data_IF_489741695607
#
_entry.id   IF_489741695607
#
_cell.length_a   1.000
_cell.length_b   1.000
_cell.length_c   1.000
_cell.angle_alpha   90.00
_cell.angle_beta   90.00
_cell.angle_gamma   90.00
#
_symmetry.space_group_name_H-M   'P 1'
#
loop_
_entity.id
_entity.type
_entity.pdbx_description
1 polymer ?
#
# COMPACT_ATOMS: atom_id res chain seq x y z
N UNK A 1 13.38 1.72 -25.04
CA UNK A 1 14.70 1.32 -24.80
C UNK A 1 14.79 -0.01 -24.61
N UNK A 2 15.39 -0.71 -25.45
CA UNK A 2 15.45 -2.04 -25.93
C UNK A 2 16.15 -3.37 -24.22
N UNK A 3 15.70 -4.21 -24.27
CA UNK A 3 15.94 -5.40 -23.47
C UNK A 3 15.97 -5.98 -24.28
N UNK A 4 17.26 -6.41 -24.37
CA UNK A 4 18.02 -8.12 -25.00
C UNK A 4 19.44 -7.35 -24.47
N UNK A 5 19.92 -8.11 -23.49
CA UNK A 5 21.45 -8.96 -22.91
C UNK A 5 21.68 -9.67 -22.86
N UNK A 6 22.57 -10.77 -23.68
CA UNK A 6 22.92 -11.97 -23.61
C UNK A 6 23.19 -12.59 -22.34
N UNK A 7 22.97 -13.78 -21.75
CA UNK A 7 23.92 -14.62 -20.77
C UNK A 7 25.18 -14.64 -20.74
N UNK A 8 25.98 -14.55 -20.01
CA UNK A 8 26.83 -14.82 -19.65
C UNK A 8 26.94 -16.32 -18.17
N UNK A 9 27.98 -17.22 -18.46
CA UNK A 9 27.62 -18.26 -18.04
C UNK A 9 28.63 -18.01 -16.65
N UNK A 10 29.16 -18.11 -15.87
CA UNK A 10 30.07 -18.47 -14.14
C UNK A 10 29.79 -17.06 -13.39
N UNK A 11 29.38 -16.91 -12.79
CA UNK A 11 30.20 -15.81 -11.51
C UNK A 11 29.42 -16.61 -10.17
N UNK A 12 30.36 -16.76 -9.20
CA UNK A 12 29.87 -17.12 -7.60
C UNK A 12 29.17 -16.25 -7.05
N UNK A 13 27.80 -16.93 -6.77
CA UNK A 13 27.02 -15.95 -5.78
C UNK A 13 27.23 -15.33 -4.38
N UNK A 14 28.18 -14.77 -4.31
CA UNK A 14 28.57 -14.32 -2.56
C UNK A 14 29.15 -12.94 -2.87
N UNK A 15 29.44 -11.78 -3.95
CA UNK A 15 29.92 -11.02 -4.13
C UNK A 15 29.42 -9.92 -5.46
N UNK A 16 28.55 -9.14 -5.11
CA UNK A 16 28.16 -7.70 -5.67
C UNK A 16 27.04 -7.08 -5.08
N UNK A 17 27.16 -5.89 -4.65
CA UNK A 17 27.37 -4.67 -4.57
C UNK A 17 26.16 -3.85 -6.02
N UNK A 18 24.97 -3.56 -5.09
CA UNK A 18 24.01 -2.51 -6.00
C UNK A 18 23.06 -3.77 -6.78
N UNK A 19 21.99 -3.78 -5.61
CA UNK A 19 20.70 -4.07 -5.55
C UNK A 19 20.12 -3.43 -6.91
N UNK A 20 19.59 -4.37 -8.29
CA UNK A 20 18.51 -4.37 -8.96
C UNK A 20 18.45 -5.12 -10.17
N UNK A 21 17.36 -5.63 -10.38
CA UNK A 21 17.10 -6.87 -11.02
C UNK A 21 16.79 -8.10 -9.80
N UNK A 22 15.54 -8.24 -9.30
CA UNK A 22 15.35 -9.90 -8.69
C UNK A 22 13.96 -10.49 -9.52
N UNK A 23 14.39 -11.22 -10.43
CA UNK A 23 13.38 -12.23 -11.21
C UNK A 23 13.04 -13.25 -9.94
N UNK A 24 12.23 -13.41 -10.17
CA UNK A 24 11.41 -14.73 -9.08
C UNK A 24 11.97 -15.98 -9.38
N UNK A 25 12.81 -16.55 -10.59
CA UNK A 25 13.76 -17.22 -11.40
C UNK A 25 14.58 -17.39 -10.01
N UNK A 26 15.43 -16.15 -9.83
CA UNK A 26 16.24 -16.93 -9.32
C UNK A 26 16.20 -17.37 -7.81
N UNK A 27 15.39 -17.25 -6.92
CA UNK A 27 14.86 -17.83 -6.27
C UNK A 27 14.47 -19.22 -6.12
N UNK A 28 14.03 -19.69 -7.01
CA UNK A 28 13.51 -21.49 -7.25
C UNK A 28 15.31 -22.23 -7.51
N UNK A 29 15.83 -21.45 -8.30
CA UNK A 29 17.10 -21.57 -8.88
C UNK A 29 18.06 -22.25 -7.62
N UNK A 30 17.99 -21.29 -6.75
CA UNK A 30 18.60 -21.62 -5.08
C UNK A 30 18.29 -22.83 -4.66
N UNK A 31 17.22 -23.18 -4.71
CA UNK A 31 16.54 -24.74 -4.03
C UNK A 31 16.15 -25.49 -5.27
N UNK A 32 16.51 -25.36 -5.95
CA UNK A 32 16.36 -26.82 -7.14
C UNK A 32 17.31 -27.65 -6.51
N UNK A 33 16.88 -29.15 -6.12
CA UNK A 33 17.96 -30.60 -5.20
C UNK A 33 17.63 -30.20 -4.18
N UNK A 34 17.09 -29.25 -3.56
CA UNK A 34 16.45 -29.70 -2.40
C UNK A 34 15.41 -29.57 -2.28
N UNK A 35 14.98 -30.66 -1.05
CA UNK A 35 14.21 -31.39 -0.05
C UNK A 35 13.08 -30.40 0.39
N UNK A 36 14.05 -29.72 1.37
CA UNK A 36 13.12 -28.58 2.32
C UNK A 36 13.69 -27.10 2.24
N UNK A 37 12.65 -25.97 2.30
CA UNK A 37 12.85 -24.68 2.31
C UNK A 37 11.98 -24.57 3.79
N UNK A 38 12.95 -23.73 4.86
CA UNK A 38 13.05 -23.50 5.79
C UNK A 38 12.32 -21.65 5.62
N UNK A 39 11.05 -21.13 6.48
CA UNK A 39 11.11 -19.60 6.07
C UNK A 39 10.49 -19.25 7.14
N UNK A 40 10.92 -17.93 7.19
CA UNK A 40 9.70 -17.65 9.10
C UNK A 40 8.19 -17.24 8.48
N UNK A 41 7.43 -17.57 9.50
CA UNK A 41 5.76 -17.20 9.24
C UNK A 41 6.18 -15.10 8.60
N UNK A 42 6.44 -14.64 9.66
CA UNK A 42 6.67 -13.17 9.87
C UNK A 42 6.92 -12.87 8.25
N UNK A 43 8.18 -13.68 7.40
CA UNK A 43 8.09 -13.03 5.97
C UNK A 43 7.51 -13.98 4.64
N UNK A 44 6.35 -14.91 5.29
CA UNK A 44 5.58 -14.91 4.36
C UNK A 44 4.32 -14.44 4.55
N UNK A 45 4.01 -13.31 5.16
CA UNK A 45 3.07 -12.01 5.65
C UNK A 45 3.74 -11.00 5.94
N UNK A 46 3.15 -10.32 5.00
CA UNK A 46 3.47 -8.42 4.89
C UNK A 46 3.40 -7.82 5.93
N UNK A 47 1.78 -7.77 6.83
CA UNK A 47 1.59 -6.58 7.41
C UNK A 47 0.57 -7.03 8.24
N UNK A 48 0.17 -6.61 9.78
CA UNK A 48 -0.91 -6.85 10.18
C UNK A 48 -1.46 -5.25 9.99
N UNK A 49 -2.47 -4.96 9.29
CA UNK A 49 -2.84 -3.76 9.01
C UNK A 49 -3.82 -3.30 10.30
N UNK A 50 -4.19 -4.48 10.72
CA UNK A 50 -5.19 -5.00 11.79
C UNK A 50 -4.74 -6.06 12.70
N UNK A 51 -5.38 -6.25 14.15
CA UNK A 51 -5.10 -7.49 14.38
C UNK A 51 -5.69 -8.49 14.28
N UNK A 52 -4.41 -9.45 13.29
CA UNK A 52 -4.99 -10.42 13.16
C UNK A 52 -6.10 -10.67 11.38
N UNK A 53 -5.59 -9.35 10.78
CA UNK A 53 -5.77 -9.34 9.61
C UNK A 53 -3.97 -9.27 9.01
N UNK A 54 -3.77 -10.50 8.05
CA UNK A 54 -2.88 -10.83 7.40
C UNK A 54 -2.88 -10.90 5.93
N UNK A 55 -1.71 -10.55 5.14
CA UNK A 55 -1.84 -10.92 3.58
C UNK A 55 -0.97 -11.69 3.49
N UNK A 56 -0.69 -12.26 2.48
CA UNK A 56 0.51 -12.97 1.72
C UNK A 56 1.31 -11.81 1.09
N UNK A 57 2.93 -12.25 1.70
CA UNK A 57 4.18 -11.39 0.75
C UNK A 57 4.12 -12.17 -0.66
N UNK A 58 3.96 -10.53 -1.65
CA UNK A 58 4.07 -10.80 -2.70
C UNK A 58 5.47 -11.96 -3.31
N UNK A 59 6.27 -11.44 -2.81
CA UNK A 59 7.43 -11.95 -3.50
C UNK A 59 8.20 -13.24 -2.77
N UNK A 60 7.46 -13.49 -1.29
CA UNK A 60 7.48 -14.65 -1.09
C UNK A 60 6.11 -15.91 -0.81
N UNK A 61 5.28 -15.21 -1.87
CA UNK A 61 3.75 -15.85 -2.56
C UNK A 61 4.51 -16.89 -3.57
N UNK A 62 4.80 -15.81 -4.67
CA UNK A 62 5.28 -16.69 -6.11
C UNK A 62 6.58 -17.71 -5.82
N UNK A 63 7.60 -17.24 -4.55
CA UNK A 63 9.06 -18.04 -4.30
C UNK A 63 8.26 -19.64 -3.88
N UNK A 64 6.86 -19.27 -2.89
CA UNK A 64 6.53 -20.51 -1.76
C UNK A 64 5.75 -21.51 -2.62
N UNK A 65 5.19 -20.64 -3.61
CA UNK A 65 3.96 -21.34 -4.71
C UNK A 65 5.07 -22.15 -5.54
N UNK A 66 5.94 -21.64 -6.24
CA UNK A 66 6.94 -22.72 -6.74
C UNK A 66 7.56 -23.30 -6.48
N UNK A 67 8.23 -23.09 -5.06
CA UNK A 67 9.11 -24.30 -3.94
C UNK A 67 7.59 -25.67 -4.28
N UNK A 68 6.47 -25.35 -4.16
CA UNK A 68 5.42 -25.95 -3.54
C UNK A 68 5.68 -26.52 -5.16
N UNK A 69 5.47 -26.27 -5.87
CA UNK A 69 5.14 -26.68 -7.24
C UNK A 69 6.42 -28.04 -7.50
N UNK A 70 7.33 -27.32 -7.39
CA UNK A 70 8.18 -28.01 -7.31
C UNK A 70 8.71 -29.12 -6.41
N UNK A 71 7.40 -29.41 -5.64
CA UNK A 71 7.86 -30.39 -4.48
C UNK A 71 8.81 -30.35 -3.35
N UNK A 72 9.63 -28.89 -2.95
CA UNK A 72 10.03 -28.96 -2.26
C UNK A 72 9.29 -28.59 -1.11
N UNK A 73 9.66 -29.52 0.17
CA UNK A 73 8.64 -28.94 1.60
C UNK A 73 9.08 -27.70 2.15
N UNK A 74 8.17 -27.29 2.24
CA UNK A 74 8.00 -26.20 3.16
C UNK A 74 7.83 -25.90 4.56
N UNK A 75 8.74 -25.82 5.62
CA UNK A 75 8.49 -25.27 6.78
C UNK A 75 8.34 -24.01 7.78
N UNK A 76 7.63 -23.37 8.08
CA UNK A 76 7.32 -22.52 8.84
C UNK A 76 8.09 -21.74 9.82
N UNK A 77 8.27 -21.24 10.26
CA UNK A 77 8.70 -21.19 11.64
C UNK A 77 8.44 -19.95 12.38
N UNK A 78 8.17 -19.96 13.67
CA UNK A 78 8.37 -17.83 14.28
C UNK A 78 8.59 -18.64 16.24
N UNK A 79 8.22 -16.61 16.49
CA UNK A 79 8.77 -16.86 17.82
C UNK A 79 7.83 -17.79 19.04
N UNK A 80 6.24 -17.42 18.28
CA UNK A 80 4.99 -17.89 19.00
C UNK A 80 4.42 -16.78 18.99
N UNK A 81 4.37 -15.58 17.91
CA UNK A 81 3.35 -14.12 18.44
C UNK A 81 2.26 -14.41 18.12
N UNK A 82 1.60 -15.62 17.29
CA UNK A 82 0.50 -15.82 16.72
C UNK A 82 0.03 -17.05 17.60
N UNK A 83 -0.15 -17.30 18.38
CA UNK A 83 -0.68 -18.18 19.21
C UNK A 83 -0.59 -19.89 19.27
N UNK A 84 -0.70 -20.93 18.88
CA UNK A 84 -0.21 -22.24 18.77
C UNK A 84 -0.52 -22.33 17.39
N UNK A 85 0.11 -23.63 16.97
CA UNK A 85 0.93 -24.17 15.83
C UNK A 85 -0.97 -24.12 14.83
N UNK A 86 -2.19 -24.70 15.23
CA UNK A 86 -3.52 -24.72 14.43
C UNK A 86 -4.03 -23.01 14.31
N UNK A 87 -3.59 -22.08 15.22
CA UNK A 87 -3.89 -20.39 14.57
C UNK A 87 -3.04 -19.95 13.54
N UNK A 88 -1.33 -20.61 13.68
CA UNK A 88 -0.92 -19.68 12.12
C UNK A 88 -1.31 -20.74 10.97
N UNK A 89 -1.45 -22.07 10.94
CA UNK A 89 -2.42 -22.48 9.42
C UNK A 89 -3.46 -22.15 8.92
N UNK A 90 -4.72 -21.64 10.08
CA UNK A 90 -5.56 -21.14 9.58
C UNK A 90 -5.07 -19.22 8.83
N UNK A 91 -4.08 -18.74 9.67
CA UNK A 91 -3.38 -17.32 8.65
C UNK A 91 -3.04 -17.62 7.34
N UNK A 92 -1.84 -18.94 7.68
CA UNK A 92 -1.59 -19.24 6.56
C UNK A 92 -2.30 -19.44 5.31
N UNK A 93 -3.05 -20.32 5.61
CA UNK A 93 -4.79 -20.33 4.21
C UNK A 93 -4.93 -19.65 4.16
N UNK A 94 -5.49 -18.44 5.29
CA UNK A 94 -6.07 -17.26 4.94
C UNK A 94 -5.28 -16.48 3.95
N UNK A 95 -3.84 -16.59 4.28
CA UNK A 95 -3.02 -15.94 2.97
C UNK A 95 -2.69 -16.25 2.17
N UNK A 96 -3.29 -17.68 1.18
CA UNK A 96 -3.07 -18.15 0.32
C UNK A 96 -1.83 -19.37 0.47
N UNK A 97 -1.37 -19.76 1.93
CA UNK A 97 -0.64 -20.91 1.69
C UNK A 97 -0.67 -21.92 2.34
N UNK A 98 -1.89 -22.68 1.55
CA UNK A 98 -2.38 -24.00 2.52
C UNK A 98 -1.30 -24.74 2.38
N UNK A 99 -0.79 -24.91 1.20
CA UNK A 99 0.46 -26.40 1.33
C UNK A 99 1.71 -26.31 2.86
N UNK A 100 1.69 -24.97 3.69
CA UNK A 100 2.86 -24.90 4.46
C UNK A 100 1.68 -25.17 5.73
N UNK A 101 2.19 -26.52 5.88
CA UNK A 101 1.54 -27.56 7.12
C UNK A 101 2.58 -27.46 8.22
N UNK A 102 3.82 -27.52 8.06
CA UNK A 102 4.42 -27.68 9.76
C UNK A 102 5.62 -26.54 9.70
N UNK A 103 4.98 -25.98 10.96
CA UNK A 103 5.67 -24.79 11.90
C UNK A 103 6.28 -25.22 13.02
N UNK A 104 7.34 -24.96 13.06
CA UNK A 104 8.05 -25.07 13.81
C UNK A 104 8.39 -23.63 14.91
N UNK A 105 7.86 -23.75 16.20
CA UNK A 105 7.52 -22.87 17.20
C UNK A 105 8.87 -23.33 18.33
N UNK A 106 9.36 -22.66 18.86
CA UNK A 106 10.51 -22.40 19.91
C UNK A 106 9.95 -23.12 21.16
N UNK A 107 8.32 -23.31 21.55
CA UNK A 107 8.11 -24.52 22.83
C UNK A 107 8.13 -25.32 22.49
N UNK A 108 7.74 -26.10 21.13
CA UNK A 108 7.76 -27.40 20.66
C UNK A 108 8.86 -28.00 20.83
N UNK A 109 9.80 -27.32 21.22
CA UNK A 109 11.76 -27.78 21.18
C UNK A 109 11.93 -27.44 22.48
N UNK A 110 11.25 -26.79 23.49
CA UNK A 110 12.04 -26.70 24.99
C UNK A 110 12.57 -25.38 24.96
N UNK A 111 11.99 -24.09 23.99
CA UNK A 111 13.40 -22.91 23.51
C UNK A 111 12.56 -21.81 24.00
N UNK A 112 13.15 -20.95 24.19
CA UNK A 112 12.51 -19.78 24.88
C UNK A 112 12.54 -18.97 23.66
N UNK A 113 12.60 -19.05 22.53
CA UNK A 113 13.10 -18.25 21.12
C UNK A 113 14.04 -18.91 20.26
N UNK A 114 13.62 -18.56 19.00
CA UNK A 114 14.74 -18.78 17.48
C UNK A 114 15.97 -18.39 17.74
N UNK A 115 16.88 -19.30 18.05
CA UNK A 115 18.16 -19.20 18.26
C UNK A 115 18.74 -20.17 17.90
N UNK A 116 20.60 -20.66 17.68
CA UNK A 116 21.00 -21.54 17.07
C UNK A 116 20.83 -22.75 17.99
N UNK A 117 20.21 -23.21 19.07
CA UNK A 117 19.33 -24.13 19.46
C UNK A 117 18.73 -24.56 19.34
N UNK A 118 17.17 -23.96 19.08
CA UNK A 118 16.06 -24.12 18.02
C UNK A 118 16.39 -24.39 16.81
N UNK A 119 17.59 -24.12 16.23
CA UNK A 119 17.79 -24.35 14.66
C UNK A 119 18.59 -25.73 14.55
N UNK A 120 18.70 -25.92 15.29
CA UNK A 120 19.92 -27.04 15.89
C UNK A 120 18.72 -28.33 15.69
N UNK A 121 17.77 -28.12 16.82
CA UNK A 121 16.72 -29.37 17.07
C UNK A 121 15.82 -29.71 15.95
N UNK A 122 15.18 -28.20 15.20
CA UNK A 122 14.28 -28.30 14.32
C UNK A 122 14.81 -28.66 13.40
N UNK A 123 15.89 -29.03 12.40
CA UNK A 123 16.80 -29.54 11.54
C UNK A 123 16.71 -31.35 12.16
N UNK A 124 17.32 -30.97 13.39
CA UNK A 124 17.20 -32.71 13.79
C UNK A 124 16.22 -33.54 13.70
N UNK A 125 14.80 -33.19 13.83
CA UNK A 125 13.72 -33.21 13.80
C UNK A 125 12.49 -34.03 12.69
N UNK A 126 12.94 -32.46 11.68
CA UNK A 126 12.38 -32.21 10.32
C UNK A 126 13.16 -32.61 9.08
N UNK A 127 14.49 -32.65 9.11
CA UNK A 127 15.56 -32.31 8.14
C UNK A 127 16.39 -33.72 8.01
N UNK A 128 16.41 -34.64 8.83
CA UNK A 128 17.08 -35.39 9.15
C UNK A 128 16.95 -36.72 7.89
N UNK A 129 18.33 -36.17 7.25
CA UNK A 129 18.40 -37.36 5.88
C UNK A 129 18.07 -36.17 4.62
N UNK A 130 17.76 -34.73 4.83
CA UNK A 130 17.16 -34.12 3.95
C UNK A 130 18.28 -32.87 3.55
N UNK A 131 18.35 -32.91 2.01
CA UNK A 131 18.49 -31.58 2.33
C UNK A 131 17.77 -30.48 2.16
N UNK A 132 18.36 -29.11 2.88
CA UNK A 132 17.32 -27.95 3.00
C UNK A 132 18.37 -27.16 2.80
N UNK A 133 17.30 -25.51 2.96
CA UNK A 133 17.88 -24.32 2.51
C UNK A 133 16.90 -23.14 2.92
N UNK A 134 17.34 -22.29 3.98
CA UNK A 134 16.67 -21.22 4.58
C UNK A 134 16.48 -20.11 3.51
N UNK A 135 15.42 -19.45 3.73
CA UNK A 135 14.92 -17.86 3.02
C UNK A 135 14.56 -17.00 4.17
N UNK A 136 15.29 -15.68 4.36
CA UNK A 136 14.73 -15.27 5.37
C UNK A 136 15.07 -13.46 4.81
N UNK A 137 14.99 -12.42 5.41
CA UNK A 137 15.06 -11.26 5.43
C UNK A 137 16.01 -10.87 6.04
N UNK A 138 16.83 -11.44 6.79
CA UNK A 138 18.01 -11.53 8.16
C UNK A 138 18.74 -12.95 8.01
N UNK A 139 20.25 -12.15 7.81
CA UNK A 139 20.81 -13.25 7.80
C UNK A 139 21.00 -14.04 9.32
N UNK A 140 20.75 -15.60 9.05
CA UNK A 140 20.45 -16.46 10.44
C UNK A 140 22.23 -17.10 10.50
N UNK A 141 22.40 -16.65 11.88
CA UNK A 141 24.08 -17.13 12.02
C UNK A 141 24.08 -18.96 11.93
N UNK A 142 22.96 -19.41 12.41
CA UNK A 142 22.87 -20.82 12.29
C UNK A 142 23.61 -21.43 10.69
N UNK A 143 22.65 -20.90 9.63
CA UNK A 143 23.00 -21.19 8.46
C UNK A 143 24.47 -20.58 8.28
N UNK A 144 24.93 -19.13 8.08
CA UNK A 144 26.20 -19.14 7.87
C UNK A 144 27.22 -20.52 8.74
N UNK A 145 26.94 -20.77 10.38
CA UNK A 145 28.21 -21.36 11.04
C UNK A 145 27.66 -22.83 9.77
N UNK A 146 26.48 -23.27 9.33
CA UNK A 146 26.51 -24.63 9.23
C UNK A 146 26.57 -24.49 7.71
N UNK A 147 27.21 -24.04 7.05
CA UNK A 147 27.32 -23.88 5.73
C UNK A 147 25.74 -24.46 4.88
N UNK A 148 25.12 -24.02 5.29
CA UNK A 148 23.39 -24.30 4.73
C UNK A 148 23.34 -23.02 3.70
N UNK A 149 22.76 -23.78 2.75
CA UNK A 149 22.26 -22.81 1.44
C UNK A 149 20.83 -22.09 2.16
N UNK A 150 21.44 -20.12 1.78
CA UNK A 150 20.80 -19.23 3.06
C UNK A 150 20.64 -18.41 1.81
N UNK A 151 18.95 -17.70 1.47
CA UNK A 151 18.82 -17.09 0.63
C UNK A 151 18.25 -15.72 1.24
N UNK A 152 18.76 -14.60 1.35
CA UNK A 152 18.47 -13.07 1.89
C UNK A 152 17.84 -12.87 1.21
N UNK A 153 16.68 -12.20 1.18
CA UNK A 153 16.09 -11.76 0.60
C UNK A 153 15.44 -10.07 0.96
N UNK A 154 15.01 -8.98 0.32
CA UNK A 154 14.97 -7.78 0.67
C UNK A 154 13.24 -7.57 1.41
N UNK A 155 12.56 -7.51 2.76
CA UNK A 155 11.31 -7.61 3.11
C UNK A 155 10.86 -6.04 2.43
N UNK A 156 9.27 -6.69 2.24
CA UNK A 156 8.52 -5.64 1.95
C UNK A 156 8.43 -4.06 2.83
N UNK A 157 8.91 -4.48 3.95
CA UNK A 157 9.34 -3.10 4.88
C UNK A 157 10.63 -2.56 4.20
N UNK A 158 11.11 -2.53 3.29
CA UNK A 158 12.28 -2.18 2.98
C UNK A 158 12.09 -1.81 1.39
N UNK A 159 11.24 -2.33 1.00
CA UNK A 159 11.04 -1.98 -0.82
C UNK A 159 11.19 -1.13 -0.76
N UNK A 160 11.84 -0.25 -2.01
CA UNK A 160 11.54 1.08 -2.70
C UNK A 160 10.02 1.15 -3.37
N UNK A 161 9.55 2.03 -3.05
CA UNK A 161 8.14 2.31 -3.48
C UNK A 161 7.03 1.41 -2.53
N UNK A 162 8.08 1.20 -1.26
CA UNK A 162 6.31 0.89 -0.23
C UNK A 162 5.93 2.44 -0.13
N UNK A 163 4.37 2.36 0.51
CA UNK A 163 4.71 3.86 1.12
C UNK A 163 4.95 3.95 2.28
N UNK A 164 5.49 5.36 2.70
CA UNK A 164 5.86 5.66 4.11
C UNK A 164 5.90 7.35 4.71
N UNK A 165 5.39 7.27 5.49
CA UNK A 165 4.67 8.51 6.09
C UNK A 165 6.01 9.39 7.22
N UNK A 166 6.64 8.29 7.44
CA UNK A 166 8.24 8.34 8.90
C UNK A 166 8.69 7.86 9.38
N UNK A 167 9.31 8.12 10.33
CA UNK A 167 9.50 7.31 11.38
C UNK A 167 9.20 7.12 12.62
N UNK A 168 8.39 8.30 13.14
CA UNK A 168 7.19 8.45 14.29
C UNK A 168 5.89 9.05 13.37
N UNK A 169 5.24 8.30 13.17
CA UNK A 169 3.78 8.15 12.81
C UNK A 169 2.83 7.66 14.23
N UNK A 170 1.98 8.58 14.01
CA UNK A 170 0.57 7.97 14.97
C UNK A 170 0.06 6.89 14.37
N UNK A 171 -0.83 6.51 15.27
CA UNK A 171 -1.59 4.92 15.35
C UNK A 171 -2.62 5.28 13.65
N UNK A 172 -3.31 6.34 13.68
CA UNK A 172 -4.08 6.76 12.03
C UNK A 172 -2.90 6.34 10.93
N UNK A 173 -1.77 7.26 11.00
CA UNK A 173 -0.74 7.15 10.43
C UNK A 173 -0.15 5.99 9.92
N UNK A 174 -0.15 5.34 10.95
CA UNK A 174 0.60 3.51 11.10
C UNK A 174 -0.53 2.44 10.27
N UNK A 175 -1.77 2.70 10.70
CA UNK A 175 -2.85 2.16 10.42
C UNK A 175 -3.13 2.76 8.85
N UNK A 176 -3.20 3.76 8.52
CA UNK A 176 -3.18 4.40 7.30
C UNK A 176 -2.09 3.75 6.18
N UNK A 177 -0.47 3.74 6.31
CA UNK A 177 0.08 3.59 6.39
C UNK A 177 0.52 1.71 5.55
N UNK A 178 -0.08 0.95 6.36
CA UNK A 178 -0.07 -0.54 6.55
C UNK A 178 -1.20 -0.74 5.93
N UNK A 179 -2.31 0.12 5.42
CA UNK A 179 -3.61 -0.35 5.08
C UNK A 179 -3.07 -0.08 3.23
N UNK A 180 -2.43 0.64 3.12
CA UNK A 180 -1.99 1.24 1.66
C UNK A 180 -1.32 0.18 1.16
N UNK A 181 0.42 -0.09 1.86
CA UNK A 181 0.87 -1.27 1.62
C UNK A 181 0.52 -2.48 1.46
N UNK A 182 -0.75 -2.87 1.91
CA UNK A 182 -1.26 -4.03 1.96
C UNK A 182 -1.91 -4.10 0.43
N UNK A 183 -2.42 -3.22 0.09
CA UNK A 183 -2.72 -2.97 -1.64
C UNK A 183 -1.29 -2.88 -2.73
N UNK A 184 -0.47 -1.99 -1.98
CA UNK A 184 0.00 -1.76 -3.01
C UNK A 184 1.38 -3.01 -3.48
N UNK A 185 1.16 -4.10 -2.14
CA UNK A 185 2.21 -4.77 -2.26
C UNK A 185 1.45 -6.12 -2.09
N UNK A 186 0.40 -6.06 -2.43
CA UNK A 186 -0.36 -7.36 -2.62
C UNK A 186 0.38 -8.15 -3.63
N UNK A 187 0.70 -9.57 -3.75
CA UNK A 187 1.67 -9.82 -4.92
C UNK A 187 0.66 -10.77 -6.08
N UNK A 188 -0.48 -10.47 -5.62
CA UNK A 188 -1.69 -11.33 -6.31
C UNK A 188 -2.38 -10.19 -7.67
N UNK A 189 -2.05 -8.91 -7.26
CA UNK A 189 -2.89 -7.74 -8.24
C UNK A 189 -2.07 -7.15 -9.09
N UNK A 190 -1.93 -6.89 -10.15
CA UNK A 190 -1.33 -6.24 -10.61
C UNK A 190 -1.80 -4.98 -11.33
N UNK A 191 -2.01 -3.79 -10.80
CA UNK A 191 -2.44 -2.74 -11.22
C UNK A 191 -2.00 -1.28 -12.00
N UNK A 192 -2.60 -0.43 -12.50
CA UNK A 192 -2.38 0.88 -13.44
C UNK A 192 -1.69 1.77 -12.31
N UNK A 193 -0.90 2.35 -13.03
CA UNK A 193 -0.35 3.86 -11.69
C UNK A 193 -1.41 4.18 -12.01
N UNK A 194 -2.56 4.56 -12.31
CA UNK A 194 -4.06 5.80 -12.30
C UNK A 194 -4.82 5.05 -11.23
N UNK A 195 -4.49 3.63 -11.29
CA UNK A 195 -5.72 3.25 -9.85
C UNK A 195 -4.43 3.56 -8.79
N UNK A 196 -3.47 3.10 -8.40
CA UNK A 196 -2.67 3.26 -7.84
C UNK A 196 -2.56 4.48 -6.94
N UNK A 197 -2.86 5.75 -7.99
CA UNK A 197 -2.96 6.86 -8.20
C UNK A 197 -4.27 7.12 -7.14
N UNK A 198 -5.48 6.76 -7.52
CA UNK A 198 -6.99 6.75 -6.84
C UNK A 198 -6.77 5.78 -5.56
N UNK A 199 -6.01 4.80 -5.21
CA UNK A 199 -6.01 4.35 -3.92
C UNK A 199 -5.29 4.53 -3.01
N UNK A 200 -3.94 5.44 -3.25
CA UNK A 200 -3.12 5.59 -2.33
C UNK A 200 -3.29 7.26 -2.19
N UNK A 201 -3.73 8.33 -2.71
CA UNK A 201 -3.67 9.60 -2.80
C UNK A 201 -4.86 10.22 -3.02
N UNK A 202 -5.86 10.29 -3.74
CA UNK A 202 -7.32 10.41 -3.78
C UNK A 202 -8.38 9.77 -3.22
N UNK A 203 -7.98 8.93 -2.77
CA UNK A 203 -9.20 8.08 -2.16
C UNK A 203 -8.77 8.20 -0.39
N UNK A 204 -8.26 9.05 0.02
CA UNK A 204 -7.99 9.25 1.39
C UNK A 204 -8.37 10.65 1.59
N UNK A 205 -8.63 11.82 0.27
CA UNK A 205 -8.97 12.78 0.34
C UNK A 205 -10.77 12.66 -0.04
N UNK A 206 -11.12 11.54 -1.18
CA UNK A 206 -12.48 11.77 -1.24
C UNK A 206 -13.06 11.23 0.35
N UNK A 207 -12.82 10.31 0.85
CA UNK A 207 -13.11 9.23 2.10
C UNK A 207 -13.27 10.97 3.38
N UNK A 208 -11.97 12.15 3.00
CA UNK A 208 -11.76 12.33 4.07
C UNK A 208 -13.21 13.74 4.02
N UNK A 209 -13.10 13.98 2.55
CA UNK A 209 -14.19 14.91 1.76
C UNK A 209 -15.64 14.55 2.35
N UNK A 210 -16.28 13.31 1.94
CA UNK A 210 -17.21 12.45 2.26
C UNK A 210 -18.08 12.23 4.28
N UNK A 211 -16.64 12.53 5.02
CA UNK A 211 -16.63 12.64 6.56
C UNK A 211 -17.10 14.30 6.70
N UNK A 212 -16.44 15.07 5.91
CA UNK A 212 -16.64 16.14 6.14
C UNK A 212 -18.13 16.65 5.76
N UNK A 213 -18.35 16.41 4.46
CA UNK A 213 -20.01 16.63 3.87
C UNK A 213 -20.95 16.14 5.11
N UNK A 214 -20.84 14.99 5.26
CA UNK A 214 -22.04 14.21 6.35
C UNK A 214 -21.97 15.23 7.68
N UNK A 215 -20.94 15.44 8.31
CA UNK A 215 -21.12 16.29 9.66
C UNK A 215 -21.44 17.86 9.40
N UNK A 216 -21.12 18.33 8.20
CA UNK A 216 -22.18 19.77 7.52
C UNK A 216 -23.03 19.47 7.49
N UNK A 217 -23.51 18.98 6.86
CA UNK A 217 -25.03 17.99 6.50
C UNK A 217 -26.07 17.89 8.13
N UNK A 218 -25.48 17.20 9.00
CA UNK A 218 -26.05 17.23 9.99
C UNK A 218 -25.82 18.15 10.81
N UNK A 219 -24.77 18.90 10.90
CA UNK A 219 -24.95 20.21 11.80
C UNK A 219 -26.03 21.60 11.25
N UNK A 220 -26.31 21.36 10.25
CA UNK A 220 -26.65 22.33 9.46
C UNK A 220 -28.42 21.93 9.32
N UNK A 221 -28.31 20.71 9.62
CA UNK A 221 -30.12 20.11 9.17
C UNK A 221 -30.55 20.62 8.22
N UNK A 222 -30.02 19.90 7.05
CA UNK A 222 -29.94 20.50 5.67
C UNK A 222 -31.16 19.50 4.57
N UNK A 223 -32.14 19.97 3.50
CA UNK A 223 -32.36 19.39 2.69
C UNK A 223 -31.43 18.54 1.79
N UNK A 224 -32.09 17.88 0.41
CA UNK A 224 -31.27 17.56 -0.48
C UNK A 224 -30.40 17.67 -0.88
N UNK A 225 -29.23 16.64 -0.74
CA UNK A 225 -27.87 16.98 -1.37
C UNK A 225 -28.06 16.71 -3.07
N UNK A 226 -26.83 17.79 -3.74
CA UNK A 226 -26.91 18.36 -4.91
C UNK A 226 -25.39 17.88 -5.33
N UNK A 227 -24.95 16.74 -6.15
CA UNK A 227 -23.85 16.64 -6.37
C UNK A 227 -23.33 17.12 -8.63
N UNK A 228 -22.20 18.29 -8.40
CA UNK A 228 -22.26 18.56 -9.77
C UNK A 228 -21.54 17.63 -10.25
N UNK A 229 -21.81 17.30 -11.75
CA UNK A 229 -21.55 16.55 -12.93
C UNK A 229 -19.92 16.50 -12.89
N UNK A 230 -18.88 16.95 -12.62
CA UNK A 230 -17.59 16.95 -12.26
C UNK A 230 -17.21 16.09 -10.68
N UNK A 231 -18.14 16.01 -10.29
CA UNK A 231 -18.40 15.60 -8.53
C UNK A 231 -18.41 14.42 -8.38
N UNK A 232 -18.52 13.55 -10.03
CA UNK A 232 -19.09 12.00 -10.32
C UNK A 232 -18.62 11.03 -9.13
N UNK A 233 -17.51 10.98 -8.81
CA UNK A 233 -16.54 9.92 -8.15
C UNK A 233 -16.78 10.48 -6.67
N UNK A 234 -16.98 12.06 -6.12
CA UNK A 234 -17.39 12.06 -4.89
C UNK A 234 -19.06 11.44 -4.89
N UNK A 235 -19.69 11.96 -5.45
CA UNK A 235 -21.45 11.22 -5.40
C UNK A 235 -21.14 9.85 -5.28
N UNK A 236 -20.30 9.04 -6.23
CA UNK A 236 -20.64 7.63 -5.70
C UNK A 236 -19.77 7.26 -4.53
N UNK A 237 -18.99 8.09 -4.31
CA UNK A 237 -17.87 7.16 -3.18
C UNK A 237 -18.81 7.55 -1.61
N UNK A 238 -19.73 9.35 -1.84
CA UNK A 238 -20.67 9.20 -1.05
C UNK A 238 -21.82 8.54 -0.74
N UNK A 239 -22.47 7.77 -1.84
CA UNK A 239 -23.24 7.12 -1.88
C UNK A 239 -23.50 5.70 -1.38
N UNK A 240 -22.15 5.36 -1.35
CA UNK A 240 -21.70 3.79 -0.92
C UNK A 240 -21.44 4.16 0.60
N UNK A 241 -21.00 4.86 1.46
CA UNK A 241 -20.89 5.14 2.32
C UNK A 241 -22.51 5.55 3.48
N UNK A 242 -23.14 6.28 2.53
CA UNK A 242 -24.42 6.88 3.11
C UNK A 242 -25.59 6.89 2.15
N UNK A 243 -25.45 5.32 2.16
CA UNK A 243 -26.88 5.16 1.20
C UNK A 243 -28.49 5.46 1.47
N UNK A 244 -28.53 5.53 2.59
CA UNK A 244 -30.12 6.66 3.39
C UNK A 244 -30.03 7.74 3.30
N UNK A 245 -29.18 8.62 2.71
CA UNK A 245 -29.24 9.82 2.33
C UNK A 245 -29.64 10.30 0.85
N UNK A 246 -30.75 11.48 0.64
CA UNK A 246 -31.31 11.73 -0.67
C UNK A 246 -30.24 12.39 -1.54
N UNK A 247 -30.16 12.37 -2.36
CA UNK A 247 -28.72 12.97 -3.32
C UNK A 247 -29.01 13.02 -5.02
N UNK A 248 -28.56 14.10 -5.65
CA UNK A 248 -28.54 13.76 -7.00
C UNK A 248 -27.46 14.66 -7.78
N UNK A 249 -27.57 13.98 -9.03
CA UNK A 249 -26.36 15.04 -9.66
C UNK A 249 -26.96 15.90 -10.71
N UNK A 250 -26.55 17.05 -10.69
CA UNK A 250 -26.43 18.25 -11.20
C UNK A 250 -25.70 18.26 -12.56
N UNK A 251 -26.33 18.24 -13.79
CA UNK A 251 -25.37 19.14 -15.02
C UNK A 251 -24.81 20.32 -14.97
N UNK A 252 -23.77 20.61 -14.14
CA UNK A 252 -23.36 21.80 -14.23
C UNK A 252 -21.80 21.74 -14.49
N UNK A 253 -21.30 22.76 -15.14
CA UNK A 253 -20.20 23.15 -15.18
C UNK A 253 -19.69 24.40 -15.71
N UNK A 254 -18.58 24.37 -15.00
CA UNK A 254 -17.71 26.31 -15.02
C UNK A 254 -17.67 26.96 -16.18
N UNK A 255 -17.77 26.06 -17.54
CA UNK A 255 -17.50 26.69 -18.60
C UNK A 255 -18.97 26.98 -19.43
N UNK A 256 -20.19 26.65 -18.20
CA UNK A 256 -21.71 26.88 -18.78
C UNK A 256 -21.94 27.92 -18.16
N UNK A 257 -21.51 28.52 -16.95
CA UNK A 257 -21.56 29.17 -15.87
C UNK A 257 -22.27 30.91 -16.76
N UNK A 258 -22.36 31.27 -18.16
CA UNK A 258 -22.56 32.22 -18.67
C UNK A 258 -24.21 31.95 -19.43
N UNK A 259 -24.26 30.88 -19.29
CA UNK A 259 -25.97 30.81 -20.26
C UNK A 259 -26.73 31.07 -19.45
N UNK A 260 -27.95 31.63 -19.75
CA UNK A 260 -28.99 31.88 -19.40
C UNK A 260 -29.83 30.84 -19.11
N UNK A 261 -29.54 29.60 -19.63
CA UNK A 261 -30.79 28.44 -19.41
C UNK A 261 -30.27 28.04 -17.73
N UNK A 262 -28.96 27.42 -17.99
CA UNK A 262 -28.43 27.23 -16.59
C UNK A 262 -29.07 28.05 -15.38
N UNK A 263 -29.12 28.99 -15.14
CA UNK A 263 -29.89 29.71 -14.43
C UNK A 263 -31.47 29.24 -14.08
N UNK A 264 -32.12 29.04 -15.13
CA UNK A 264 -33.48 28.89 -15.22
C UNK A 264 -33.92 27.16 -14.56
N UNK A 265 -32.50 26.33 -15.21
CA UNK A 265 -32.27 25.10 -14.72
C UNK A 265 -31.99 25.25 -13.21
N UNK A 266 -30.71 25.38 -12.89
CA UNK A 266 -30.97 25.71 -11.13
C UNK A 266 -32.10 26.13 -10.65
N UNK A 267 -32.75 26.91 -10.60
CA UNK A 267 -34.16 27.55 -10.08
C UNK A 267 -34.71 26.57 -10.32
N UNK A 268 -35.48 25.49 -11.47
CA UNK A 268 -36.20 25.05 -11.53
C UNK A 268 -35.74 23.19 -10.28
N UNK A 269 -34.64 23.03 -10.59
CA UNK A 269 -33.98 21.57 -9.86
C UNK A 269 -33.76 21.77 -8.91
N UNK A 270 -32.70 22.72 -7.84
CA UNK A 270 -32.70 22.69 -6.81
C UNK A 270 -33.90 23.72 -5.93
N UNK A 271 -33.93 22.73 -4.98
CA UNK A 271 -34.54 23.32 -3.63
C UNK A 271 -34.29 24.48 -2.91
N UNK A 272 -34.84 24.58 -1.96
CA UNK A 272 -34.79 25.47 -1.04
C UNK A 272 -33.61 25.24 0.06
N UNK A 273 -32.39 25.87 0.59
CA UNK A 273 -31.54 25.28 1.77
C UNK A 273 -30.94 24.19 1.32
N UNK A 274 -31.24 23.75 -0.34
CA UNK A 274 -30.31 22.66 -0.37
C UNK A 274 -28.84 22.64 -0.40
N UNK A 275 -27.90 21.79 -0.72
CA UNK A 275 -26.78 22.08 -0.41
C UNK A 275 -25.97 21.22 -1.31
N UNK A 276 -25.24 22.22 -2.16
CA UNK A 276 -24.60 21.68 -3.72
C UNK A 276 -23.40 21.63 -3.25
N UNK A 277 -22.90 20.08 -3.52
CA UNK A 277 -21.49 20.04 -3.76
C UNK A 277 -20.31 19.77 -4.89
N UNK A 278 -19.31 20.84 -4.46
CA UNK A 278 -18.37 20.35 -5.98
C UNK A 278 -17.01 20.16 -5.44
N UNK A 279 -16.45 19.12 -5.60
CA UNK A 279 -15.11 18.53 -5.72
C UNK A 279 -13.86 19.70 -6.36
N UNK A 280 -13.89 20.94 -6.04
CA UNK A 280 -13.02 22.09 -6.48
C UNK A 280 -12.75 22.92 -5.50
N UNK A 281 -11.10 23.13 -5.89
CA UNK A 281 -10.05 23.85 -5.19
C UNK A 281 -10.21 25.32 -5.90
N UNK A 282 -11.91 25.71 -6.10
CA UNK A 282 -11.88 27.12 -6.72
C UNK A 282 -12.91 27.61 -6.19
N UNK A 283 -12.35 28.86 -5.23
CA UNK A 283 -13.21 29.70 -4.67
C UNK A 283 -14.14 30.51 -5.77
N UNK A 284 -13.74 31.31 -6.37
CA UNK A 284 -14.23 32.16 -7.02
C UNK A 284 -15.80 30.99 -7.95
N UNK A 285 -15.46 30.19 -8.83
CA UNK A 285 -16.21 29.20 -8.78
C UNK A 285 -17.43 28.91 -7.96
N UNK A 286 -17.11 28.78 -6.54
CA UNK A 286 -18.00 28.56 -5.27
C UNK A 286 -19.05 29.90 -5.35
N UNK A 287 -18.54 30.46 -4.80
CA UNK A 287 -19.44 32.14 -5.01
C UNK A 287 -20.28 32.10 -6.11
N UNK A 288 -19.55 32.13 -7.43
CA UNK A 288 -20.27 32.12 -8.75
C UNK A 288 -21.68 31.21 -8.83
N UNK A 289 -21.06 29.59 -8.55
CA UNK A 289 -22.13 28.91 -8.36
C UNK A 289 -23.30 28.90 -7.34
N UNK A 290 -22.98 29.65 -6.05
CA UNK A 290 -23.81 29.75 -4.54
C UNK A 290 -24.49 31.18 -5.21
N UNK A 291 -24.43 31.92 -6.17
CA UNK A 291 -24.72 33.02 -6.72
C UNK A 291 -26.16 32.76 -7.70
N UNK A 292 -25.60 31.93 -8.47
CA UNK A 292 -26.66 30.98 -9.32
C UNK A 292 -27.78 30.16 -8.82
N UNK A 293 -27.81 29.83 -7.77
CA UNK A 293 -28.72 29.19 -7.16
C UNK A 293 -29.71 29.34 -6.11
N UNK A 294 -30.66 29.15 -5.79
CA UNK A 294 -31.47 29.72 -5.24
C UNK A 294 -31.09 30.16 -3.80
N UNK A 295 -32.12 31.10 -3.09
CA UNK A 295 -31.44 31.87 -1.50
C UNK A 295 -31.66 30.46 -0.56
N UNK A 296 -30.84 30.82 0.52
CA UNK A 296 -30.28 29.61 1.27
C UNK A 296 -29.51 28.82 0.83
N UNK A 297 -29.38 28.40 -0.18
CA UNK A 297 -28.92 27.14 -1.09
C UNK A 297 -26.66 27.18 -0.54
N UNK A 298 -26.28 26.47 0.05
CA UNK A 298 -24.80 26.41 0.43
C UNK A 298 -24.23 25.47 -0.64
N UNK A 299 -23.09 25.69 -0.77
CA UNK A 299 -22.00 25.41 -2.03
C UNK A 299 -21.02 24.71 -1.18
N UNK A 300 -20.79 23.71 -1.35
CA UNK A 300 -19.22 22.96 -0.45
C UNK A 300 -18.57 22.35 -1.29
N UNK A 301 -17.06 22.73 -0.98
CA UNK A 301 -16.09 22.30 -1.63
C UNK A 301 -15.18 22.37 -0.85
N UNK A 302 -14.10 21.67 -1.59
CA UNK A 302 -12.88 21.24 -1.07
C UNK A 302 -11.94 22.32 -0.12
N UNK A 303 -12.20 23.44 -0.46
CA UNK A 303 -12.09 24.88 -0.08
C UNK A 303 -12.23 24.71 1.26
N UNK A 304 -13.49 24.34 1.33
CA UNK A 304 -13.82 24.65 2.59
C UNK A 304 -13.36 23.34 3.50
N UNK A 305 -13.09 21.92 3.28
CA UNK A 305 -12.05 21.28 3.84
C UNK A 305 -11.34 21.44 4.25
N UNK A 306 -10.09 22.46 3.43
CA UNK A 306 -9.22 22.67 3.84
C UNK A 306 -9.09 23.95 4.40
N UNK A 307 -9.86 24.82 4.09
CA UNK A 307 -9.54 26.19 4.55
C UNK A 307 -8.66 26.81 3.71
N UNK A 308 -8.69 28.66 4.03
CA UNK A 308 -7.77 29.32 2.93
C UNK A 308 -6.61 28.43 3.43
N UNK A 309 -5.93 28.84 4.60
CA UNK A 309 -4.50 28.84 4.83
C UNK A 309 -3.90 27.63 4.15
N UNK A 310 -4.40 26.42 4.24
CA UNK A 310 -4.17 25.03 3.61
C UNK A 310 -4.09 25.21 2.28
N UNK A 311 -5.30 25.53 1.28
CA UNK A 311 -5.01 25.73 -0.19
C UNK A 311 -3.99 27.03 -0.46
N UNK A 312 -3.70 28.10 0.61
CA UNK A 312 -2.41 28.94 -0.01
C UNK A 312 -0.92 28.08 0.36
N UNK A 313 -1.13 26.91 1.24
CA UNK A 313 0.06 26.44 1.49
C UNK A 313 0.38 24.77 0.17
N UNK A 314 -0.82 24.50 -0.07
CA UNK A 314 -0.49 22.92 -1.11
C UNK A 314 -1.28 23.09 -2.10
N UNK A 315 -2.09 23.72 -2.47
CA UNK A 315 -2.50 24.23 -3.99
C UNK A 315 -2.25 24.00 -4.91
N UNK A 316 -0.51 24.41 -4.72
CA UNK A 316 0.27 24.56 -5.93
C UNK A 316 0.39 22.78 -6.02
N UNK A 317 1.07 21.91 -4.60
CA UNK A 317 0.40 20.59 -4.89
C UNK A 317 -0.59 19.80 -5.34
N UNK A 318 -1.66 20.50 -5.04
CA UNK A 318 -2.84 19.54 -5.52
C UNK A 318 -3.14 20.34 -7.02
N UNK A 319 -2.60 21.48 -7.32
CA UNK A 319 -3.13 21.67 -8.75
C UNK A 319 -1.95 20.79 -9.33
N UNK A 320 -1.25 20.32 -8.76
CA UNK A 320 0.49 19.17 -9.59
C UNK A 320 -0.23 17.80 -9.76
N UNK A 321 -1.12 17.72 -8.44
CA UNK A 321 -1.91 16.05 -8.59
C UNK A 321 -2.65 15.81 -9.51
N UNK A 322 -3.23 17.29 -9.18
CA UNK A 322 -4.58 17.16 -11.20
C UNK A 322 -4.17 17.05 -12.17
N UNK A 323 -2.78 17.32 -12.09
CA UNK A 323 -2.00 17.69 -13.43
C UNK A 323 -1.42 16.13 -14.04
N UNK A 324 -1.11 15.76 -12.62
CA UNK A 324 -0.52 14.29 -13.03
C UNK A 324 -1.41 13.11 -13.00
N UNK A 325 -2.71 13.11 -12.74
CA UNK A 325 -4.01 12.48 -12.85
C UNK A 325 -4.26 12.46 -14.33
N UNK A 326 -3.86 13.51 -14.77
CA UNK A 326 -4.11 13.87 -16.41
C UNK A 326 -2.90 13.49 -17.62
N UNK A 327 -1.92 13.06 -16.78
CA UNK A 327 -0.90 12.61 -17.67
C UNK A 327 -1.13 11.45 -18.14
N UNK A 328 -1.26 10.96 -19.51
CA UNK A 328 -1.67 10.11 -19.63
C UNK A 328 -0.18 8.60 -20.17
N UNK A 329 0.52 8.68 -19.48
CA UNK A 329 1.88 8.39 -19.56
C UNK A 329 1.45 7.14 -18.90
N UNK A 330 1.29 5.91 -19.21
CA UNK A 330 0.56 4.62 -18.94
C UNK A 330 0.96 3.13 -19.83
N UNK A 331 1.48 2.21 -19.11
CA UNK A 331 1.73 1.42 -19.69
C UNK A 331 1.01 0.32 -19.53
N UNK A 332 0.06 -0.81 -19.34
CA UNK A 332 -0.38 -1.80 -19.35
C UNK A 332 -0.70 -2.71 -20.86
N UNK A 333 0.32 -3.76 -21.19
CA UNK A 333 0.23 -4.41 -22.05
C UNK A 333 -0.43 -5.77 -21.66
N UNK A 334 -0.88 -6.04 -20.93
CA UNK A 334 -1.75 -7.01 -20.94
C UNK A 334 -1.96 -7.89 -19.19
N UNK A 335 -3.32 -8.10 -19.24
CA UNK A 335 -3.62 -9.05 -18.37
C UNK A 335 -5.44 -9.50 -19.43
N UNK A 336 -5.41 -10.97 -18.96
CA UNK A 336 -6.80 -11.68 -19.26
C UNK A 336 -7.71 -12.85 -18.32
N UNK A 337 -8.58 -11.99 -17.98
CA UNK A 337 -9.59 -12.98 -16.48
C UNK A 337 -9.44 -12.48 -15.59
N UNK A 338 -9.44 -10.68 -15.33
CA UNK A 338 -9.59 -9.88 -13.98
C UNK A 338 -9.05 -9.03 -14.24
N UNK A 339 -8.34 -8.43 -15.82
CA UNK A 339 -7.38 -8.20 -16.19
C UNK A 339 -7.17 -6.92 -17.28
N UNK A 340 -5.84 -6.18 -17.24
CA UNK A 340 -6.32 -5.07 -18.74
C UNK A 340 -4.64 -5.11 -19.28
N UNK A 341 -5.10 -5.54 -20.85
CA UNK A 341 -4.24 -5.47 -21.80
C UNK A 341 -4.45 -4.38 -23.17
N UNK A 342 -3.47 -3.41 -23.52
CA UNK A 342 -4.01 -2.30 -24.23
C UNK A 342 -2.71 -2.01 -25.28
N UNK A 343 -2.62 -2.54 -26.86
CA UNK A 343 -1.73 -2.21 -27.68
C UNK A 343 -2.46 -1.19 -28.51
N UNK A 344 -1.83 0.07 -28.68
CA UNK A 344 -2.53 1.12 -29.80
C UNK A 344 -3.68 1.40 -29.57
N UNK A 345 -4.29 2.70 -28.86
CA UNK A 345 -5.25 2.84 -28.53
C UNK A 345 -5.01 4.12 -28.79
N UNK A 346 -6.05 5.46 -29.40
CA UNK A 346 -6.10 6.71 -29.50
C UNK A 346 -5.92 7.25 -28.30
N UNK A 347 -5.29 8.66 -28.21
CA UNK A 347 -4.78 9.51 -27.04
C UNK A 347 -6.37 9.66 -26.28
N UNK A 348 -7.72 9.96 -26.64
CA UNK A 348 -8.85 10.25 -26.15
C UNK A 348 -9.15 8.92 -25.35
N UNK A 349 -9.31 7.66 -25.57
CA UNK A 349 -9.34 6.42 -25.07
C UNK A 349 -8.47 6.16 -24.04
N UNK A 350 -7.02 6.72 -23.94
CA UNK A 350 -6.07 6.49 -22.68
C UNK A 350 -6.46 7.50 -21.87
N UNK A 351 -7.18 8.36 -22.15
CA UNK A 351 -7.71 9.39 -21.13
C UNK A 351 -9.03 8.82 -20.44
N UNK A 352 -9.56 8.52 -21.03
CA UNK A 352 -11.20 8.03 -20.25
C UNK A 352 -10.72 6.74 -19.64
N UNK A 353 -9.94 5.83 -19.57
CA UNK A 353 -9.27 4.66 -18.79
C UNK A 353 -8.52 4.87 -17.87
N UNK A 354 -7.87 5.71 -17.84
CA UNK A 354 -7.19 6.15 -16.76
C UNK A 354 -8.04 6.94 -15.78
N UNK A 355 -8.90 7.52 -16.23
CA UNK A 355 -10.16 8.10 -15.25
C UNK A 355 -10.82 6.75 -14.96
N UNK A 356 -11.13 6.09 -15.49
CA UNK A 356 -11.94 4.89 -14.58
C UNK A 356 -10.55 4.18 -14.18
N UNK A 357 -9.63 4.15 -14.00
CA UNK A 357 -9.06 3.46 -12.96
C UNK A 357 -8.70 3.78 -11.83
N UNK A 358 -8.21 5.39 -12.13
CA UNK A 358 -8.38 5.96 -11.15
C UNK A 358 -9.40 6.22 -9.66
N UNK A 359 -10.85 6.77 -10.54
CA UNK A 359 -11.74 6.05 -9.82
C UNK A 359 -11.95 4.24 -9.38
N UNK A 360 -11.81 3.54 -10.14
CA UNK A 360 -11.52 2.25 -9.17
C UNK A 360 -10.82 2.09 -8.17
N UNK A 361 -9.04 2.76 -8.35
CA UNK A 361 -8.99 3.07 -7.29
C UNK A 361 -9.53 3.58 -5.84
N UNK A 362 -10.00 4.79 -5.98
CA UNK A 362 -10.72 5.59 -5.44
C UNK A 362 -11.68 5.17 -4.44
N UNK A 363 -12.72 4.39 -5.48
CA UNK A 363 -13.56 3.25 -4.52
C UNK A 363 -13.54 2.10 -4.13
N UNK A 364 -12.47 1.58 -4.15
CA UNK A 364 -11.68 0.08 -3.82
C UNK A 364 -11.73 0.77 -2.16
N UNK A 365 -10.58 2.06 -2.25
CA UNK A 365 -10.09 2.31 -1.17
C UNK A 365 -11.10 2.98 -0.13
N UNK A 366 -11.72 3.79 -0.45
CA UNK A 366 -12.83 4.28 0.23
C UNK A 366 -13.90 2.77 0.71
N UNK A 367 -14.22 2.01 0.22
CA UNK A 367 -15.09 0.87 0.24
C UNK A 367 -14.04 0.00 1.70
N UNK A 368 -13.38 -0.49 1.18
CA UNK A 368 -12.05 -0.97 2.32
C UNK A 368 -11.70 -0.10 3.19
N UNK A 369 -11.81 1.13 2.99
CA UNK A 369 -10.76 1.89 4.60
C UNK A 369 -12.11 1.83 5.64
N UNK A 370 -13.29 2.44 5.04
CA UNK A 370 -14.18 2.55 5.98
C UNK A 370 -14.77 0.64 6.56
N UNK A 371 -14.49 -0.20 5.86
CA UNK A 371 -14.86 -1.62 6.34
C UNK A 371 -13.92 -2.14 7.28
N UNK A 372 -12.83 -1.65 7.25
CA UNK A 372 -11.23 -2.18 8.01
C UNK A 372 -11.33 -1.38 9.38
N UNK A 373 -11.78 0.18 8.94
CA UNK A 373 -11.69 1.09 10.47
C UNK A 373 -12.90 0.52 11.26
N UNK A 374 -13.94 -0.13 11.00
CA UNK A 374 -15.28 -0.13 11.64
C UNK A 374 -14.66 -1.62 12.56
N UNK A 375 -14.19 -2.59 12.21
CA UNK A 375 -13.83 -3.80 12.34
C UNK A 375 -12.57 -3.70 13.48
N UNK A 376 -11.90 -2.18 13.00
CA UNK A 376 -10.67 -2.24 14.25
C UNK A 376 -11.28 -1.16 15.19
N UNK A 377 -12.51 -0.58 15.54
CA UNK A 377 -13.10 0.38 16.14
C UNK A 377 -12.39 1.32 16.10
N UNK A 378 -11.29 1.85 15.13
CA UNK A 378 -11.19 3.03 14.90
C UNK A 378 -11.97 4.44 14.75
N UNK A 379 -11.66 5.76 15.31
CA UNK A 379 -12.23 6.96 15.60
C UNK A 379 -12.98 7.34 14.14
N UNK A 380 -14.47 7.73 13.71
CA UNK A 380 -13.78 8.41 12.36
C UNK A 380 -12.84 9.49 12.15
N UNK A 381 -12.88 10.01 10.61
CA UNK A 381 -12.02 10.75 10.00
C UNK A 381 -12.47 12.21 10.81
N UNK A 382 -11.81 12.73 11.65
CA UNK A 382 -12.93 13.99 12.38
C UNK A 382 -12.67 15.41 11.55
N UNK A 383 -11.95 15.01 10.42
CA UNK A 383 -11.59 16.33 9.38
C UNK A 383 -11.07 17.83 10.65
N UNK A 384 -10.36 16.89 11.25
CA UNK A 384 -9.68 18.04 12.33
C UNK A 384 -8.10 18.35 11.69
N UNK A 385 -7.81 19.27 12.51
CA UNK A 385 -6.34 19.09 12.48
C UNK A 385 -5.04 18.17 11.86
N UNK A 386 -5.24 17.13 12.79
CA UNK A 386 -4.28 15.92 12.60
C UNK A 386 -4.46 15.50 10.92
N UNK A 387 -6.03 14.93 10.82
CA UNK A 387 -6.37 14.31 9.64
C UNK A 387 -5.76 15.33 8.52
N UNK A 388 -6.11 16.54 8.85
CA UNK A 388 -5.24 17.67 7.33
C UNK A 388 -4.22 17.71 7.15
N UNK A 389 -3.02 17.33 8.28
CA UNK A 389 -1.83 17.06 8.57
C UNK A 389 -1.65 15.42 7.83
N UNK A 390 -2.48 14.80 7.91
CA UNK A 390 -2.31 13.04 7.36
C UNK A 390 -2.57 13.23 5.70
N UNK A 391 -3.25 13.86 5.69
CA UNK A 391 -3.72 14.12 4.24
C UNK A 391 -2.72 15.18 3.47
N UNK A 392 -1.90 16.04 4.13
CA UNK A 392 -1.14 16.92 3.29
C UNK A 392 0.09 15.58 3.34
N UNK A 393 0.38 14.96 4.46
CA UNK A 393 1.66 14.17 4.07
C UNK A 393 1.36 13.72 3.23
N UNK A 394 0.48 12.53 2.53
CA UNK A 394 0.04 11.65 1.69
C UNK A 394 -0.10 12.49 0.29
N UNK A 395 -0.56 13.30 0.90
CA UNK A 395 -0.47 14.35 -0.88
C UNK A 395 0.99 14.65 -1.33
N UNK A 396 2.06 15.07 -0.50
CA UNK A 396 3.53 15.17 -0.37
C UNK A 396 4.16 14.22 -1.09
N UNK A 397 3.90 13.14 0.20
CA UNK A 397 4.62 11.19 -1.07
C UNK A 397 4.13 11.39 -1.80
N UNK A 398 2.98 11.32 -2.43
CA UNK A 398 2.41 11.38 -3.99
C UNK A 398 3.42 11.89 -5.01
N UNK A 399 4.01 13.14 -4.34
CA UNK A 399 4.80 14.33 -5.88
C UNK A 399 5.97 13.68 -5.34
N UNK A 400 6.42 13.39 -4.41
CA UNK A 400 8.55 13.09 -4.23
C UNK A 400 8.56 11.87 -4.69
N UNK A 401 9.26 11.52 -5.81
CA UNK A 401 9.80 10.31 -6.70
C UNK A 401 10.62 9.92 -6.02
N UNK A 402 11.68 11.34 -5.50
CA UNK A 402 12.90 10.76 -4.45
C UNK A 402 12.56 9.87 -3.36
N UNK A 403 11.74 10.20 -2.93
CA UNK A 403 11.10 9.96 -1.77
C UNK A 403 10.89 7.85 -1.72
N UNK A 404 9.71 8.01 -2.71
CA UNK A 404 9.18 6.86 -2.98
C UNK A 404 10.31 5.72 -3.34
N UNK A 405 11.42 6.33 -4.11
CA UNK A 405 12.53 5.22 -4.50
C UNK A 405 13.57 5.31 -3.62
N UNK A 406 13.45 5.94 -2.36
CA UNK A 406 14.38 5.76 -1.41
C UNK A 406 14.08 4.39 -0.64
N UNK A 407 14.83 3.70 0.20
CA UNK A 407 14.76 2.37 0.76
C UNK A 407 14.40 2.78 2.64
N UNK A 408 13.64 2.57 2.79
CA UNK A 408 13.19 2.90 4.02
C UNK A 408 13.70 2.12 5.30
N UNK A 409 14.42 1.98 6.48
CA UNK A 409 14.92 1.52 7.01
C UNK A 409 14.86 1.40 7.92
N UNK A 410 14.50 0.54 8.99
CA UNK A 410 14.12 0.24 10.71
C UNK A 410 15.27 1.02 11.58
N UNK A 411 14.92 1.68 12.57
CA UNK A 411 16.19 2.38 13.07
C UNK A 411 17.10 1.79 13.58
N UNK A 412 17.13 0.55 14.02
CA UNK A 412 18.15 -0.33 14.61
C UNK A 412 19.09 -0.95 13.22
N UNK A 413 18.11 -1.13 11.79
CA UNK A 413 18.77 -1.34 10.97
C UNK A 413 19.92 -0.16 9.96
N UNK A 414 19.31 0.75 10.25
CA UNK A 414 20.27 2.48 9.65
C UNK A 414 21.20 2.51 10.75
N UNK A 415 21.10 2.02 12.30
CA UNK A 415 22.49 2.22 13.36
C UNK A 415 23.47 0.98 12.89
N UNK A 416 22.85 -0.23 12.69
CA UNK A 416 23.74 -0.81 11.62
C UNK A 416 24.70 -0.67 10.67
N UNK A 417 23.91 -0.25 9.96
CA UNK A 417 24.55 0.28 8.70
C UNK A 417 25.66 1.43 9.03
N UNK A 418 25.42 2.61 9.82
CA UNK A 418 26.28 3.45 10.19
C UNK A 418 27.41 3.64 9.99
N UNK A 419 28.13 4.51 10.04
CA UNK A 419 29.67 4.27 9.66
C UNK A 419 30.35 4.20 10.58
N UNK A 420 29.90 4.80 12.25
CA UNK A 420 30.31 4.24 13.68
C UNK A 420 29.89 2.64 13.80
N UNK A 421 28.80 1.69 12.93
CA UNK A 421 28.83 0.44 14.10
C UNK A 421 30.18 -0.39 12.47
N UNK A 422 29.93 0.06 11.63
CA UNK A 422 30.57 -0.66 10.56
C UNK A 422 32.30 0.06 10.76
N UNK A 423 32.64 0.81 11.59
CA UNK A 423 34.00 0.98 11.97
C UNK A 423 34.46 0.28 13.46
N UNK A 424 33.51 -0.13 14.41
CA UNK A 424 33.49 -0.93 15.53
C UNK A 424 33.34 -2.31 15.16
N UNK A 425 32.81 -2.67 13.76
CA UNK A 425 32.82 -3.98 13.76
C UNK A 425 34.05 -4.31 12.47
N UNK A 426 34.88 -3.55 11.93
CA UNK A 426 36.04 -3.63 11.60
C UNK A 426 37.37 -3.78 12.71
N UNK A 427 37.09 -2.97 13.72
CA UNK A 427 37.98 -2.78 15.07
C UNK A 427 37.93 -4.34 15.68
N UNK A 428 36.89 -4.74 15.38
CA UNK A 428 36.75 -6.12 16.45
C UNK A 428 37.08 -7.26 15.20
N UNK A 429 36.72 -7.51 13.59
CA UNK A 429 37.59 -8.09 12.70
C UNK A 429 38.91 -8.25 12.65
N UNK A 430 39.74 -6.80 12.77
CA UNK A 430 41.11 -6.61 13.50
C UNK A 430 41.77 -7.27 14.79
N UNK A 431 40.82 -7.47 15.59
CA UNK A 431 41.27 -8.14 17.12
C UNK A 431 40.95 -9.39 17.00
N UNK A 432 40.06 -9.82 16.08
CA UNK A 432 39.89 -11.30 16.40
C UNK A 432 40.56 -11.79 15.32
N UNK A 433 41.05 -11.58 14.10
CA UNK A 433 42.44 -11.83 13.18
C UNK A 433 43.60 -12.49 14.07
N UNK A 434 44.49 -11.09 14.83
CA UNK A 434 45.32 -10.73 15.92
C UNK A 434 45.57 -11.65 16.95
N UNK A 435 44.04 -11.98 17.16
CA UNK A 435 43.75 -13.36 18.36
C UNK A 435 44.19 -14.72 17.97
N UNK A 436 43.45 -14.84 16.69
CA UNK A 436 43.52 -16.23 16.02
C UNK A 436 45.18 -16.42 15.21
N UNK A 437 46.29 -15.54 15.18
CA UNK A 437 47.66 -15.29 14.64
C UNK A 437 48.19 -16.02 15.76
N UNK A 438 48.19 -16.09 17.28
CA UNK A 438 48.82 -16.13 18.23
C UNK A 438 47.74 -17.49 18.45
#
# INVERSE_FOLDING_TARGET
MEFTAEWQPEAKLWETKNYGRYDEVDYIRTFLGRDQAYIPVKDVLIFETAKGHYRANPFMKQAADSLHYNQIEIIAFDQGGYGREGDYKKILRQCGYPYIEKIALPAAFGKKKCGFGFFKEMTASFGKGKKYGIISNKAELFAVAKHVDFLLYTSPSQYPGRYYLGKKNGEEEQFFENFINEQLLNGTVKESRGYHFGYAFEGILIYAFCSFLKKRIEAEGTGRIYFTAPSSTAFQAYAALHPEEEMETLYVWKQTRRDKELKSYLEKRVEDKAVIVDFSLDPEWKDELEALCRRGCRVLTLCDLFGQDNIRKYGKTVKKAVGMAKENNFSVTYYKNGLPVWEQEEVSIRKLRNGQEIQRGIMEFVMQFEEYRRQENLPEFDCGAKDMQLIEKVLKYAFNEEERKRRHMEPFQALIQSRTAKWGVRLLKSMYRRIRKK
#
